data_IF_261459537249
#
_entry.id   IF_261459537249
#
_cell.length_a   1.000
_cell.length_b   1.000
_cell.length_c   1.000
_cell.angle_alpha   90.00
_cell.angle_beta   90.00
_cell.angle_gamma   90.00
#
_symmetry.space_group_name_H-M   'P 1'
#
loop_
_entity.id
_entity.type
_entity.pdbx_description
1 polymer ?
#
# COMPACT_ATOMS: atom_id res chain seq x y z
N UNK A 1 3.67 -42.14 -20.41
CA UNK A 1 4.58 -41.13 -20.54
C UNK A 1 4.65 -40.10 -19.97
N UNK A 2 5.68 -39.65 -18.95
CA UNK A 2 5.55 -38.85 -17.65
C UNK A 2 5.03 -37.62 -17.86
N UNK A 3 4.37 -37.75 -17.34
CA UNK A 3 4.03 -35.83 -16.54
C UNK A 3 4.94 -34.91 -16.11
N UNK A 4 5.09 -33.58 -16.65
CA UNK A 4 5.91 -32.45 -15.97
C UNK A 4 5.56 -31.42 -16.29
N UNK A 5 4.33 -31.19 -15.90
CA UNK A 5 4.30 -29.19 -16.00
C UNK A 5 5.28 -29.08 -14.75
N UNK A 6 6.53 -28.54 -15.29
CA UNK A 6 7.14 -28.24 -14.36
C UNK A 6 7.23 -26.69 -14.69
N UNK A 7 6.28 -25.76 -14.40
CA UNK A 7 6.60 -24.36 -14.29
C UNK A 7 7.22 -23.67 -13.15
N UNK A 8 8.75 -24.27 -13.48
CA UNK A 8 9.67 -23.31 -12.64
C UNK A 8 10.06 -22.00 -13.15
N UNK A 9 9.66 -21.70 -12.47
CA UNK A 9 9.79 -19.65 -12.61
C UNK A 9 11.00 -19.72 -13.33
N UNK A 10 11.38 -18.86 -14.24
CA UNK A 10 12.63 -18.74 -15.00
C UNK A 10 13.66 -18.05 -13.67
N UNK A 11 14.47 -18.36 -13.79
CA UNK A 11 15.76 -17.91 -12.24
C UNK A 11 15.83 -16.39 -12.57
N UNK A 12 15.31 -15.91 -13.90
CA UNK A 12 15.54 -13.99 -13.74
C UNK A 12 13.91 -13.54 -12.80
N UNK A 13 12.97 -14.52 -13.18
CA UNK A 13 11.85 -13.55 -12.11
C UNK A 13 12.08 -14.04 -10.99
N UNK A 14 12.27 -15.11 -10.61
CA UNK A 14 12.95 -15.47 -9.03
C UNK A 14 13.96 -14.18 -8.63
N UNK A 15 14.76 -13.94 -9.06
CA UNK A 15 16.20 -12.68 -8.82
C UNK A 15 15.14 -11.19 -9.01
N UNK A 16 14.11 -11.35 -9.85
CA UNK A 16 13.76 -10.21 -9.90
C UNK A 16 12.72 -9.83 -8.58
N UNK A 17 12.11 -11.02 -8.16
CA UNK A 17 10.87 -11.04 -7.01
C UNK A 17 11.89 -10.87 -5.74
N UNK A 18 12.78 -11.67 -5.65
CA UNK A 18 13.86 -11.52 -4.28
C UNK A 18 14.19 -9.74 -3.84
N UNK A 19 14.88 -9.42 -5.39
CA UNK A 19 14.73 -7.66 -5.64
C UNK A 19 13.77 -7.34 -4.83
N UNK A 20 12.31 -7.16 -5.62
CA UNK A 20 11.53 -6.39 -5.00
C UNK A 20 11.25 -6.21 -3.96
N UNK A 21 11.30 -7.26 -2.69
CA UNK A 21 11.01 -8.14 -1.78
C UNK A 21 11.76 -6.99 -0.85
N UNK A 22 13.25 -7.60 -1.31
CA UNK A 22 14.52 -6.55 -0.58
C UNK A 22 13.89 -4.80 -0.62
N UNK A 23 13.46 -4.48 -1.64
CA UNK A 23 13.47 -3.03 -2.13
C UNK A 23 12.11 -2.35 -0.61
N UNK A 24 10.96 -3.74 -1.15
CA UNK A 24 9.87 -3.35 -0.62
C UNK A 24 9.86 -3.13 1.16
N UNK A 25 10.98 -4.56 1.51
CA UNK A 25 11.39 -4.44 3.00
C UNK A 25 12.16 -2.91 3.48
N UNK A 26 13.13 -2.92 2.65
CA UNK A 26 13.46 -1.81 3.08
C UNK A 26 12.82 0.18 2.89
N UNK A 27 11.72 -0.33 2.06
CA UNK A 27 10.82 0.60 1.95
C UNK A 27 10.43 0.83 3.04
N UNK A 28 9.68 -0.29 3.88
CA UNK A 28 8.85 -0.26 4.67
C UNK A 28 9.59 0.38 5.76
N UNK A 29 10.42 -0.32 6.58
CA UNK A 29 11.76 0.21 7.54
C UNK A 29 12.10 1.85 7.39
N UNK A 30 12.32 2.13 6.26
CA UNK A 30 12.70 3.61 6.22
C UNK A 30 10.86 4.45 6.52
N UNK A 31 10.26 4.01 6.04
CA UNK A 31 8.97 4.60 6.44
C UNK A 31 8.74 4.98 7.79
N UNK A 32 8.76 4.09 8.13
CA UNK A 32 8.79 3.67 9.69
C UNK A 32 9.65 4.05 10.69
N UNK A 33 11.19 4.38 9.66
CA UNK A 33 12.03 4.62 10.30
C UNK A 33 12.15 6.46 11.11
N UNK A 34 11.62 7.02 10.40
CA UNK A 34 10.48 8.82 10.74
C UNK A 34 10.33 9.10 11.58
N UNK A 35 10.89 9.99 12.45
CA UNK A 35 10.26 10.46 13.87
C UNK A 35 8.88 10.99 13.59
N UNK A 36 8.29 11.31 12.50
CA UNK A 36 6.77 11.59 11.86
C UNK A 36 6.48 10.97 10.69
N UNK A 37 5.36 10.29 10.64
CA UNK A 37 5.11 9.32 9.81
C UNK A 37 4.64 10.53 8.61
N UNK A 38 4.54 9.56 7.58
CA UNK A 38 3.70 10.30 6.28
C UNK A 38 3.05 11.18 6.05
N UNK A 39 1.90 11.01 6.66
CA UNK A 39 0.60 11.25 7.26
C UNK A 39 0.75 11.90 8.84
N UNK A 40 0.87 13.11 8.86
CA UNK A 40 1.17 13.80 10.78
C UNK A 40 0.51 13.19 11.07
N UNK A 41 0.46 13.20 12.37
CA UNK A 41 -0.27 12.91 13.48
C UNK A 41 -1.53 13.33 13.61
N UNK A 42 -1.16 14.96 14.04
CA UNK A 42 -2.19 15.59 13.62
C UNK A 42 -3.61 15.17 13.15
N UNK A 43 -3.35 14.95 11.71
CA UNK A 43 -4.45 14.40 11.01
C UNK A 43 -4.93 12.92 10.81
N UNK A 44 -4.51 12.73 11.82
CA UNK A 44 -5.16 10.91 11.79
C UNK A 44 -6.39 10.66 12.22
N UNK A 45 -7.31 11.57 13.34
CA UNK A 45 -7.88 11.85 13.64
C UNK A 45 -9.11 12.03 12.19
N UNK A 46 -8.74 13.16 11.78
CA UNK A 46 -9.86 13.73 10.61
C UNK A 46 -9.55 12.90 9.21
N UNK A 47 -8.21 11.93 9.47
CA UNK A 47 -8.32 10.57 7.98
C UNK A 47 -9.75 9.35 8.27
N UNK A 48 -9.76 9.26 9.55
CA UNK A 48 -10.25 8.60 10.00
C UNK A 48 -11.54 8.90 10.23
N UNK A 49 -12.14 10.15 9.73
CA UNK A 49 -13.59 10.81 9.84
C UNK A 49 -13.66 10.69 8.11
N UNK A 50 -13.05 10.34 7.41
CA UNK A 50 -13.35 10.59 5.99
C UNK A 50 -14.05 9.16 5.38
N UNK A 51 -15.22 9.61 5.23
CA UNK A 51 -16.39 9.12 4.68
C UNK A 51 -16.44 8.96 3.05
N UNK A 52 -15.74 9.94 2.63
CA UNK A 52 -15.72 9.58 0.49
C UNK A 52 -14.46 9.81 0.17
N UNK A 53 -14.40 9.50 -1.18
CA UNK A 53 -13.17 9.37 -1.77
C UNK A 53 -12.27 10.84 -1.80
N UNK A 54 -13.85 11.90 -2.24
CA UNK A 54 -13.36 13.18 -2.68
C UNK A 54 -13.05 13.94 -1.60
N UNK A 55 -12.99 14.05 -0.52
CA UNK A 55 -13.13 14.45 0.68
C UNK A 55 -11.50 13.44 1.23
N UNK A 56 -10.82 12.49 0.75
CA UNK A 56 -10.09 11.70 0.80
C UNK A 56 -8.73 12.48 0.23
N UNK A 57 -8.85 13.26 -0.80
CA UNK A 57 -8.40 13.84 -2.31
C UNK A 57 -8.07 15.02 -1.44
N UNK A 58 -8.92 15.81 -1.15
CA UNK A 58 -8.91 17.09 -0.26
C UNK A 58 -8.19 16.93 0.87
N UNK A 59 -8.11 16.16 1.69
CA UNK A 59 -7.25 15.99 2.86
C UNK A 59 -5.88 15.74 2.64
N UNK A 60 -5.59 14.90 1.35
CA UNK A 60 -3.76 15.00 0.60
C UNK A 60 -3.28 16.12 0.40
N UNK A 61 -4.10 17.29 0.25
CA UNK A 61 -3.90 19.07 -0.16
C UNK A 61 -3.55 19.72 1.07
N UNK A 62 -3.66 19.22 2.53
CA UNK A 62 -3.44 19.74 3.76
C UNK A 62 -2.30 19.18 4.42
N UNK A 63 -1.83 18.46 3.76
CA UNK A 63 -0.43 17.71 4.23
C UNK A 63 0.67 18.84 3.76
N UNK A 64 1.86 18.55 4.51
CA UNK A 64 2.95 19.83 4.41
C UNK A 64 4.11 19.57 3.02
N UNK A 65 4.08 20.69 2.08
CA UNK A 65 4.80 20.02 1.43
C UNK A 65 5.69 19.16 1.12
N UNK A 66 6.36 18.97 1.59
CA UNK A 66 7.29 17.95 1.78
C UNK A 66 6.80 16.08 1.62
N UNK A 67 5.41 16.56 2.53
CA UNK A 67 4.77 15.29 1.43
C UNK A 67 3.55 14.98 0.90
N UNK A 68 3.57 16.50 0.17
CA UNK A 68 2.82 16.84 -1.06
C UNK A 68 3.05 16.27 -2.27
N UNK A 69 3.31 14.65 -2.16
CA UNK A 69 3.64 14.44 -3.42
C UNK A 69 3.30 13.07 -3.43
N UNK A 70 1.79 12.97 -3.19
CA UNK A 70 0.80 11.74 -2.60
C UNK A 70 0.85 10.38 -3.71
N UNK A 71 1.21 11.89 -5.30
CA UNK A 71 0.80 10.84 -6.16
C UNK A 71 2.05 10.39 -6.93
N UNK A 72 3.23 10.83 -5.94
CA UNK A 72 4.67 10.28 -6.30
C UNK A 72 4.53 9.12 -5.01
N UNK A 73 4.35 9.01 -3.93
CA UNK A 73 4.73 8.39 -2.63
C UNK A 73 4.26 7.07 -2.35
N UNK A 74 2.34 7.34 -2.36
CA UNK A 74 0.83 6.34 -2.67
C UNK A 74 1.31 5.44 -4.05
N UNK A 75 1.40 6.64 -5.73
CA UNK A 75 1.62 6.03 -7.01
C UNK A 75 3.27 5.74 -6.82
N UNK A 76 3.29 4.23 -6.45
CA UNK A 76 4.20 3.29 -6.75
C UNK A 76 3.77 2.84 -8.30
N UNK A 77 3.41 3.89 -9.34
CA UNK A 77 3.22 3.90 -10.93
C UNK A 77 4.29 3.05 -11.18
N UNK A 78 3.62 1.51 -11.01
CA UNK A 78 4.30 -0.08 -11.26
C UNK A 78 5.16 -0.73 -10.34
N UNK A 79 3.96 -1.10 -9.23
CA UNK A 79 4.41 -2.46 -8.89
C UNK A 79 3.45 -3.29 -10.10
N UNK A 80 4.28 -3.20 -11.21
CA UNK A 80 3.81 -4.73 -11.80
C UNK A 80 2.14 -5.03 -12.37
N UNK A 81 2.43 -4.45 -13.18
CA UNK A 81 0.47 -4.67 -13.97
C UNK A 81 1.56 -5.31 -15.14
N UNK A 82 2.28 -6.44 -14.91
CA UNK A 82 3.06 -7.39 -15.95
C UNK A 82 1.69 -8.63 -16.63
N UNK A 83 0.28 -8.91 -15.81
CA UNK A 83 -0.66 -9.52 -16.37
C UNK A 83 -1.93 -8.51 -16.51
N UNK A 84 -1.75 -7.29 -17.13
CA UNK A 84 -2.65 -6.80 -18.42
C UNK A 84 -3.00 -7.93 -19.06
N UNK A 85 -3.93 -8.34 -19.33
CA UNK A 85 -4.30 -9.08 -20.97
C UNK A 85 -4.12 -10.63 -21.17
N UNK A 86 -3.89 -11.50 -20.11
CA UNK A 86 -4.51 -12.79 -20.40
C UNK A 86 -5.35 -13.36 -19.61
N UNK A 87 -7.00 -12.99 -19.63
CA UNK A 87 -7.40 -14.16 -18.84
C UNK A 87 -7.26 -15.52 -18.66
N UNK A 88 -6.03 -15.96 -18.01
CA UNK A 88 -6.08 -17.48 -17.50
C UNK A 88 -6.96 -17.47 -16.71
N UNK A 89 -8.13 -18.39 -16.66
CA UNK A 89 -8.73 -18.96 -15.52
C UNK A 89 -8.35 -19.62 -14.41
N UNK A 90 -6.79 -19.82 -14.35
CA UNK A 90 -5.64 -20.68 -13.10
C UNK A 90 -4.80 -19.78 -12.93
N UNK A 91 -4.99 -18.52 -13.24
CA UNK A 91 -4.40 -17.62 -12.42
C UNK A 91 -4.91 -17.35 -10.40
N UNK A 92 -3.44 -18.48 -9.91
CA UNK A 92 -3.90 -18.86 -8.65
C UNK A 92 -3.74 -17.46 -7.44
N UNK A 93 -3.35 -16.40 -8.03
CA UNK A 93 -3.46 -15.53 -7.44
C UNK A 93 -4.57 -14.48 -6.13
N UNK A 94 -4.59 -13.57 -5.04
CA UNK A 94 -5.80 -13.68 -4.84
C UNK A 94 -6.37 -12.45 -5.69
N UNK A 95 -7.66 -11.95 -5.57
CA UNK A 95 -8.70 -11.34 -6.66
C UNK A 95 -7.94 -9.67 -6.27
N UNK A 96 -8.12 -9.04 -7.57
CA UNK A 96 -7.24 -7.49 -7.25
C UNK A 96 -7.92 -6.85 -5.65
N UNK A 97 -8.94 -6.76 -5.94
CA UNK A 97 -9.91 -6.62 -4.58
C UNK A 97 -9.09 -7.01 -3.26
N UNK A 98 -8.50 -8.04 -3.40
CA UNK A 98 -7.64 -8.84 -1.66
C UNK A 98 -6.48 -8.59 -1.92
N UNK A 99 -5.86 -8.10 -2.96
CA UNK A 99 -4.66 -7.32 -2.88
C UNK A 99 -4.55 -5.80 -2.49
N UNK A 100 -5.12 -5.28 -2.90
CA UNK A 100 -5.36 -3.76 -2.70
C UNK A 100 -5.65 -3.75 -1.18
N UNK A 101 -6.32 -4.65 -0.66
CA UNK A 101 -6.70 -4.64 0.93
C UNK A 101 -5.65 -5.23 1.73
N UNK A 102 -4.67 -6.25 1.08
CA UNK A 102 -3.91 -6.71 1.78
C UNK A 102 -2.49 -5.41 1.89
N UNK A 103 -2.20 -4.64 0.83
CA UNK A 103 -1.72 -3.55 0.73
C UNK A 103 -1.75 -2.13 1.88
N UNK A 104 -3.23 -2.08 2.07
CA UNK A 104 -3.95 -1.01 2.74
C UNK A 104 -3.90 -1.63 3.55
N UNK A 105 -3.35 -3.09 4.16
CA UNK A 105 -3.24 -3.12 6.02
C UNK A 105 -1.72 -3.18 5.89
N UNK A 106 -0.87 -3.15 5.27
CA UNK A 106 0.89 -3.10 5.47
C UNK A 106 1.39 -1.65 4.93
N UNK A 107 0.26 -0.64 4.59
CA UNK A 107 0.89 0.62 4.57
C UNK A 107 -0.09 1.73 5.91
N UNK A 108 -0.95 1.15 5.68
CA UNK A 108 -2.05 2.22 7.15
C UNK A 108 -0.84 1.82 8.20
N UNK A 109 0.17 0.88 8.43
CA UNK A 109 0.48 0.48 9.77
C UNK A 109 1.96 1.75 9.60
N UNK A 110 2.79 2.22 8.58
CA UNK A 110 4.03 3.30 8.11
C UNK A 110 3.24 4.20 7.72
N UNK A 111 2.31 4.55 7.28
CA UNK A 111 1.90 5.77 6.83
C UNK A 111 1.05 6.54 8.02
N UNK A 112 0.29 5.96 8.49
CA UNK A 112 -0.80 6.31 9.50
C UNK A 112 -0.29 5.47 11.01
N UNK A 113 0.96 5.38 11.20
CA UNK A 113 1.49 4.94 12.52
C UNK A 113 0.68 5.45 14.15
N UNK A 114 0.62 4.65 14.70
CA UNK A 114 0.24 5.36 15.82
C UNK A 114 0.88 6.11 17.11
N UNK A 115 0.36 7.23 17.09
CA UNK A 115 1.20 8.10 17.94
C UNK A 115 1.32 7.61 19.62
N UNK A 116 2.54 7.64 20.22
CA UNK A 116 3.08 6.83 21.44
C UNK A 116 2.37 7.63 22.24
N UNK A 117 2.47 8.90 22.09
CA UNK A 117 1.92 9.98 23.16
C UNK A 117 0.48 10.64 23.56
N UNK A 118 -0.39 9.66 22.00
CA UNK A 118 -1.36 10.12 21.97
C UNK A 118 -2.45 9.49 23.46
N UNK A 119 -3.37 10.36 23.79
CA UNK A 119 -4.30 9.84 24.50
C UNK A 119 -5.23 9.25 24.44
N UNK A 120 -5.74 9.41 23.37
CA UNK A 120 -7.17 8.74 22.16
C UNK A 120 -6.34 8.32 21.30
N UNK A 121 -6.46 6.87 21.29
CA UNK A 121 -5.83 5.96 19.91
C UNK A 121 -7.05 6.00 18.65
N UNK A 122 -6.62 6.07 17.40
CA UNK A 122 -7.72 6.34 16.28
C UNK A 122 -7.92 4.85 15.91
N UNK A 123 -8.81 5.16 15.61
CA UNK A 123 -9.29 3.70 14.82
C UNK A 123 -8.27 2.70 14.33
N UNK A 124 -7.81 1.79 14.21
CA UNK A 124 -6.92 0.83 13.01
C UNK A 124 -8.03 0.53 11.66
N UNK A 125 -9.09 0.06 11.77
CA UNK A 125 -10.03 0.17 10.43
C UNK A 125 -10.55 1.72 9.91
N UNK A 126 -10.65 2.37 10.88
CA UNK A 126 -11.00 3.70 10.15
C UNK A 126 -9.45 4.13 9.01
N UNK A 127 -8.45 4.15 9.90
CA UNK A 127 -7.15 4.17 8.69
C UNK A 127 -6.90 3.30 7.68
N UNK A 128 -7.39 2.16 7.90
CA UNK A 128 -7.36 1.18 6.39
C UNK A 128 -8.51 1.75 5.77
N UNK A 129 -9.68 2.68 6.04
CA UNK A 129 -10.47 2.85 5.08
C UNK A 129 -10.17 3.87 4.53
N UNK A 130 -9.52 5.22 5.41
CA UNK A 130 -8.89 6.35 4.39
C UNK A 130 -7.97 5.99 3.50
N UNK A 131 -6.81 4.89 3.38
CA UNK A 131 -6.04 4.51 2.48
C UNK A 131 -6.59 3.47 1.46
N UNK A 132 -7.54 2.87 1.43
CA UNK A 132 -8.71 2.06 0.60
C UNK A 132 -9.35 2.85 -0.69
N UNK A 133 -9.20 4.60 -0.60
CA UNK A 133 -9.66 5.47 -1.18
C UNK A 133 -8.39 5.57 -2.17
N UNK A 134 -7.27 5.18 -2.21
CA UNK A 134 -6.57 5.75 -3.11
C UNK A 134 -5.90 4.00 -3.25
N UNK A 135 -6.23 3.13 -2.87
CA UNK A 135 -5.38 1.34 -3.22
C UNK A 135 -5.95 0.94 -4.06
N UNK A 136 -7.32 1.03 -3.61
CA UNK A 136 -8.56 0.00 -4.60
C UNK A 136 -8.68 0.43 -6.15
N UNK A 137 -8.25 1.59 -6.30
CA UNK A 137 -8.19 2.54 -8.09
C UNK A 137 -7.40 1.66 -9.04
N UNK A 138 -5.75 0.44 -8.25
CA UNK A 138 -5.23 0.14 -9.21
C UNK A 138 -5.89 -1.23 -9.50
#
# INVERSE_FOLDING_TARGET
SLDTTADISSPANAATEAFAHAVATVLLALLDSLPEPVIPFSLHARCAEVSSRDEAFEMLNTLPGASVNPSSTICARKIQNSDINTGDPDDSGPPRATRAEQLTVVFSRVLLRDDPEAAIPVSPLAKRRFLSFFISQF
#
